data_IF_598911965719
#
_entry.id   IF_598911965719
#
_cell.length_a   1.000
_cell.length_b   1.000
_cell.length_c   1.000
_cell.angle_alpha   90.00
_cell.angle_beta   90.00
_cell.angle_gamma   90.00
#
_symmetry.space_group_name_H-M   'P 1'
#
loop_
_entity.id
_entity.type
_entity.pdbx_description
1 polymer ?
#
# COMPACT_ATOMS: atom_id res chain seq x y z
N UNK A 1 -4.67 17.36 -20.78
CA UNK A 1 -4.28 16.67 -19.33
C UNK A 1 -4.75 14.96 -19.45
N UNK A 2 -4.00 14.28 -19.09
CA UNK A 2 -4.32 13.24 -19.11
C UNK A 2 -5.84 12.98 -18.45
N UNK A 3 -6.55 12.44 -18.71
CA UNK A 3 -7.98 11.69 -17.96
C UNK A 3 -7.71 10.88 -16.93
N UNK A 4 -7.95 11.05 -15.83
CA UNK A 4 -8.24 10.18 -14.25
C UNK A 4 -8.92 8.74 -15.70
N UNK A 5 -8.47 7.49 -14.69
CA UNK A 5 -9.64 6.44 -15.10
C UNK A 5 -10.09 6.12 -14.31
N UNK A 6 -11.47 6.20 -14.67
CA UNK A 6 -12.58 5.18 -13.53
C UNK A 6 -12.83 3.80 -14.14
N UNK A 7 -12.98 3.10 -12.74
CA UNK A 7 -13.72 2.00 -12.90
C UNK A 7 -15.21 2.26 -12.99
N UNK A 8 -16.07 1.26 -13.92
CA UNK A 8 -17.60 1.08 -13.42
C UNK A 8 -17.81 -0.79 -13.12
N UNK A 9 -17.49 -0.70 -11.79
CA UNK A 9 -18.60 -2.03 -11.44
C UNK A 9 -20.33 -2.41 -11.60
N UNK A 10 -20.50 -2.97 -12.25
CA UNK A 10 -22.33 -3.39 -11.90
C UNK A 10 -22.43 -4.71 -12.37
N UNK A 11 -24.00 -5.14 -11.71
CA UNK A 11 -24.09 -6.39 -12.19
C UNK A 11 -24.60 -6.33 -13.53
N UNK A 12 -24.39 -7.54 -14.57
CA UNK A 12 -24.70 -8.01 -15.90
C UNK A 12 -26.22 -6.38 -16.36
N UNK A 13 -27.42 -7.18 -15.62
CA UNK A 13 -28.50 -6.91 -15.42
C UNK A 13 -28.58 -5.20 -15.67
N UNK A 14 -27.74 -4.54 -14.90
CA UNK A 14 -27.72 -2.86 -14.64
C UNK A 14 -26.37 -2.37 -15.91
N UNK A 15 -25.97 -3.10 -17.07
CA UNK A 15 -25.40 -2.86 -17.81
C UNK A 15 -25.45 -1.47 -18.55
N UNK A 16 -27.08 -0.92 -18.51
CA UNK A 16 -27.81 -0.12 -19.23
C UNK A 16 -27.50 1.32 -18.20
N UNK A 17 -27.65 0.72 -16.95
CA UNK A 17 -27.24 2.18 -15.66
C UNK A 17 -25.93 2.51 -15.99
N UNK A 18 -25.03 1.65 -15.94
CA UNK A 18 -23.87 1.53 -15.96
C UNK A 18 -23.07 2.33 -17.62
N UNK A 19 -23.94 1.95 -18.41
CA UNK A 19 -23.52 3.17 -19.57
C UNK A 19 -24.02 4.59 -19.94
N UNK A 20 -25.46 4.62 -18.84
CA UNK A 20 -25.49 5.98 -18.32
C UNK A 20 -24.79 6.91 -17.67
N UNK A 21 -24.37 6.16 -16.38
CA UNK A 21 -23.45 6.55 -15.88
C UNK A 21 -22.08 7.24 -16.33
N UNK A 22 -21.60 6.18 -17.73
CA UNK A 22 -20.37 6.90 -18.76
C UNK A 22 -20.87 7.70 -19.27
N UNK A 23 -21.72 8.16 -20.09
CA UNK A 23 -22.47 9.32 -20.79
C UNK A 23 -22.20 10.69 -19.75
N UNK A 24 -22.79 10.43 -18.51
CA UNK A 24 -22.88 11.53 -17.85
C UNK A 24 -21.12 12.13 -17.61
N UNK A 25 -20.03 10.85 -17.18
CA UNK A 25 -18.92 10.89 -16.65
C UNK A 25 -17.75 11.28 -17.53
N UNK A 26 -17.80 10.56 -18.85
CA UNK A 26 -17.43 10.42 -20.01
C UNK A 26 -16.43 11.76 -20.44
N UNK A 27 -16.59 12.95 -20.61
CA UNK A 27 -16.45 14.27 -20.17
C UNK A 27 -14.91 14.68 -19.59
N UNK A 28 -15.05 13.97 -18.30
CA UNK A 28 -14.56 14.36 -17.46
C UNK A 28 -13.25 13.57 -16.96
N UNK A 29 -13.20 12.00 -17.09
CA UNK A 29 -12.87 10.51 -16.95
C UNK A 29 -12.51 10.50 -18.63
N UNK A 30 -11.49 9.18 -18.18
CA UNK A 30 -11.20 8.04 -19.10
C UNK A 30 -11.99 6.55 -18.20
N UNK A 31 -13.28 6.07 -19.04
CA UNK A 31 -14.52 5.02 -18.33
C UNK A 31 -14.20 3.71 -18.88
N UNK A 32 -13.89 3.00 -17.80
CA UNK A 32 -14.33 1.21 -18.21
C UNK A 32 -14.95 0.97 -17.56
N UNK A 33 -16.20 0.49 -18.16
CA UNK A 33 -17.24 -0.47 -17.60
C UNK A 33 -17.11 -1.76 -16.77
N UNK A 34 -16.83 -2.55 -15.98
CA UNK A 34 -16.67 -4.17 -15.80
C UNK A 34 -17.39 -4.98 -16.49
N UNK A 35 -17.38 -5.79 -18.15
CA UNK A 35 -18.17 -6.47 -18.64
C UNK A 35 -17.32 -7.87 -18.79
N UNK A 36 -17.78 -9.04 -18.86
CA UNK A 36 -17.34 -10.25 -18.71
C UNK A 36 -16.17 -10.24 -20.09
N UNK A 37 -16.27 -9.69 -21.14
CA UNK A 37 -15.42 -9.28 -22.25
C UNK A 37 -14.17 -8.58 -21.59
N UNK A 38 -14.20 -7.83 -20.79
CA UNK A 38 -12.81 -7.12 -21.01
C UNK A 38 -11.16 -7.33 -20.28
N UNK A 39 -11.43 -8.94 -19.97
CA UNK A 39 -10.47 -9.35 -19.63
C UNK A 39 -9.89 -11.18 -19.74
N UNK A 40 -10.83 -11.12 -20.77
CA UNK A 40 -10.64 -12.84 -21.35
C UNK A 40 -9.12 -13.01 -21.71
N UNK A 41 -8.30 -12.75 -21.03
CA UNK A 41 -6.70 -13.31 -21.51
C UNK A 41 -5.78 -13.99 -19.77
N UNK A 42 -6.98 -14.76 -19.00
CA UNK A 42 -6.71 -15.69 -18.18
C UNK A 42 -6.99 -16.95 -18.52
N UNK A 43 -5.59 -17.80 -18.41
CA UNK A 43 -5.40 -18.90 -17.89
C UNK A 43 -5.96 -19.90 -16.78
N UNK A 44 -7.28 -20.71 -17.04
CA UNK A 44 -8.38 -21.00 -16.18
C UNK A 44 -7.25 -21.96 -14.84
N UNK A 45 -6.56 -21.05 -13.97
CA UNK A 45 -6.61 -21.85 -12.58
C UNK A 45 -6.91 -21.38 -11.30
N UNK A 46 -8.04 -22.43 -10.52
CA UNK A 46 -8.45 -22.05 -9.25
C UNK A 46 -8.06 -20.63 -8.89
N UNK A 47 -8.78 -20.24 -8.36
CA UNK A 47 -8.94 -18.58 -7.58
C UNK A 47 -7.90 -17.65 -8.53
N UNK A 48 -7.49 -17.87 -10.36
CA UNK A 48 -7.10 -16.99 -10.83
C UNK A 48 -7.72 -15.97 -11.67
N UNK A 49 -9.04 -16.15 -12.19
CA UNK A 49 -9.75 -15.29 -12.87
C UNK A 49 -9.99 -13.89 -12.59
N UNK A 50 -11.53 -14.25 -12.11
CA UNK A 50 -11.77 -13.13 -11.42
C UNK A 50 -11.77 -12.17 -10.67
N UNK A 51 -11.23 -12.58 -9.32
CA UNK A 51 -10.43 -11.89 -7.91
C UNK A 51 -9.17 -11.31 -8.52
N UNK A 52 -8.10 -11.93 -9.52
CA UNK A 52 -7.33 -11.69 -9.78
C UNK A 52 -7.28 -10.17 -10.83
N UNK A 53 -8.38 -10.33 -11.38
CA UNK A 53 -8.81 -9.28 -12.54
C UNK A 53 -9.56 -7.87 -11.81
N UNK A 54 -10.33 -8.68 -10.75
CA UNK A 54 -10.46 -7.00 -10.12
C UNK A 54 -8.74 -7.27 -9.29
N UNK A 55 -8.58 -7.48 -8.70
CA UNK A 55 -7.23 -7.04 -8.36
C UNK A 55 -6.28 -6.09 -9.17
N UNK A 56 -6.05 -6.93 -10.36
CA UNK A 56 -5.29 -5.89 -11.74
C UNK A 56 -5.87 -4.39 -11.63
N UNK A 57 -7.52 -4.64 -11.57
CA UNK A 57 -8.11 -3.17 -12.01
C UNK A 57 -8.15 -2.40 -11.16
N UNK A 58 -8.43 -2.92 -9.83
CA UNK A 58 -8.01 -1.96 -8.77
C UNK A 58 -6.28 -1.36 -8.61
N UNK A 59 -5.37 -2.16 -9.06
CA UNK A 59 -4.16 -1.07 -9.88
C UNK A 59 -4.15 -0.22 -10.84
N UNK A 60 -5.25 -0.34 -10.97
CA UNK A 60 -5.20 0.52 -13.15
C UNK A 60 -5.75 1.87 -12.72
N UNK A 61 -7.46 1.44 -12.24
CA UNK A 61 -7.99 3.13 -11.87
C UNK A 61 -7.54 3.61 -11.04
N UNK A 62 -7.55 5.05 -11.27
CA UNK A 62 -7.85 6.31 -10.26
C UNK A 62 -9.00 6.74 -9.04
N UNK A 63 -9.95 5.53 -9.85
CA UNK A 63 -11.32 5.90 -9.46
C UNK A 63 -12.57 4.85 -9.45
N UNK A 64 -14.05 4.70 -8.66
CA UNK A 64 -14.65 3.54 -8.84
C UNK A 64 -15.66 3.59 -8.52
N UNK A 65 -16.81 3.26 -9.28
CA UNK A 65 -18.36 3.28 -9.03
C UNK A 65 -18.99 1.88 -8.95
N UNK A 66 -19.26 1.58 -7.96
CA UNK A 66 -20.27 0.47 -7.95
C UNK A 66 -21.42 0.95 -8.08
N UNK A 67 -22.32 -0.03 -8.73
CA UNK A 67 -23.89 0.51 -9.03
C UNK A 67 -24.42 -0.36 -7.80
N UNK A 68 -25.36 -0.30 -7.16
CA UNK A 68 -26.32 -0.94 -6.35
C UNK A 68 -27.70 -0.86 -6.81
N UNK A 69 -28.14 -2.20 -7.31
CA UNK A 69 -29.31 -2.37 -7.77
C UNK A 69 -30.36 -3.17 -7.25
N UNK A 70 -31.45 -3.46 -7.46
CA UNK A 70 -32.37 -4.62 -6.74
C UNK A 70 -32.24 -5.61 -7.67
N UNK A 71 -31.19 -6.41 -7.22
CA UNK A 71 -31.01 -7.51 -8.75
C UNK A 71 -31.25 -9.02 -7.66
N UNK A 72 -31.69 -9.22 -6.27
CA UNK A 72 -31.80 -10.33 -5.74
C UNK A 72 -32.63 -9.80 -4.77
N UNK A 73 -33.70 -11.42 -4.47
CA UNK A 73 -34.95 -11.38 -3.06
C UNK A 73 -34.26 -12.27 -2.42
N UNK A 74 -34.10 -11.88 -1.32
CA UNK A 74 -33.51 -12.40 0.10
C UNK A 74 -34.16 -12.54 1.20
N UNK A 75 -34.52 -13.70 1.85
CA UNK A 75 -35.15 -14.06 3.01
C UNK A 75 -34.69 -13.83 4.40
N UNK A 76 -34.50 -12.46 4.85
CA UNK A 76 -33.82 -11.73 5.79
C UNK A 76 -34.88 -11.85 7.19
N UNK A 77 -34.49 -12.53 8.23
CA UNK A 77 -35.56 -12.87 9.52
C UNK A 77 -36.55 -12.79 9.44
N UNK A 78 -37.01 -13.67 8.45
CA UNK A 78 -38.73 -14.26 7.62
C UNK A 78 -39.02 -12.96 6.74
N UNK A 79 -38.57 -12.03 6.42
CA UNK A 79 -38.99 -10.39 5.29
C UNK A 79 -38.66 -11.09 4.48
N UNK A 80 -39.19 -10.98 3.27
CA UNK A 80 -38.31 -10.74 2.05
C UNK A 80 -38.16 -9.16 1.95
N UNK A 81 -36.78 -9.58 1.19
CA UNK A 81 -36.06 -7.66 1.04
C UNK A 81 -35.27 -7.94 -0.06
N UNK A 82 -35.23 -6.92 -0.45
CA UNK A 82 -34.50 -6.17 -1.75
C UNK A 82 -32.94 -5.96 -1.49
N UNK A 83 -31.70 -6.71 -2.12
CA UNK A 83 -30.58 -6.44 -1.41
C UNK A 83 -29.91 -6.66 -3.32
N UNK A 84 -28.49 -5.70 -3.31
CA UNK A 84 -27.73 -5.75 -4.11
C UNK A 84 -27.08 -6.99 -4.03
N UNK A 85 -26.73 -7.19 -5.30
CA UNK A 85 -26.15 -8.97 -5.58
C UNK A 85 -24.75 -8.41 -4.50
N UNK A 86 -24.90 -10.18 -4.26
CA UNK A 86 -23.68 -10.45 -3.18
C UNK A 86 -21.99 -10.14 -3.63
N UNK A 87 -21.81 -10.24 -4.97
CA UNK A 87 -20.64 -9.70 -6.03
C UNK A 87 -20.53 -8.31 -5.76
N UNK A 88 -21.38 -7.57 -5.65
CA UNK A 88 -21.10 -5.64 -6.06
C UNK A 88 -20.74 -5.46 -5.05
N UNK A 89 -21.42 -6.01 -3.53
CA UNK A 89 -21.02 -5.64 -2.54
C UNK A 89 -19.68 -6.19 -1.92
N UNK A 90 -18.99 -7.39 -2.63
CA UNK A 90 -18.00 -7.89 -2.53
C UNK A 90 -16.34 -6.79 -3.13
N UNK A 91 -16.97 -6.48 -4.46
CA UNK A 91 -15.98 -5.76 -5.27
C UNK A 91 -16.29 -4.28 -4.73
N UNK A 92 -17.24 -3.64 -3.94
CA UNK A 92 -17.60 -2.70 -2.97
C UNK A 92 -16.15 -2.11 -2.33
N UNK A 93 -16.26 -3.41 -1.54
CA UNK A 93 -15.32 -3.84 -0.46
C UNK A 93 -14.08 -3.74 -0.81
N UNK A 94 -13.79 -4.55 -1.73
CA UNK A 94 -12.25 -4.87 -2.53
C UNK A 94 -11.78 -3.68 -3.01
N UNK A 95 -12.48 -2.71 -3.49
CA UNK A 95 -12.45 -1.47 -4.14
C UNK A 95 -12.12 -0.62 -3.50
N UNK A 96 -13.54 -0.32 -2.05
CA UNK A 96 -12.88 0.63 -1.04
C UNK A 96 -11.51 0.54 -0.31
N UNK A 97 -11.05 -0.72 0.05
CA UNK A 97 -10.05 -1.15 0.42
C UNK A 97 -8.96 -0.76 0.06
N UNK A 98 -9.09 -0.67 -1.27
CA UNK A 98 -7.68 -0.48 -2.25
C UNK A 98 -7.59 1.13 -3.07
N UNK A 99 -8.82 1.75 -2.95
CA UNK A 99 -8.64 3.15 -3.10
C UNK A 99 -8.86 4.25 -2.56
N UNK A 100 -9.91 4.03 -1.04
CA UNK A 100 -10.23 4.46 -0.28
C UNK A 100 -11.47 4.84 -0.14
N UNK A 101 -12.01 5.67 1.10
CA UNK A 101 -13.72 6.14 0.63
C UNK A 101 -13.84 7.62 -0.38
N UNK A 102 -12.82 8.37 -0.23
CA UNK A 102 -12.43 9.70 -0.93
C UNK A 102 -12.62 8.84 -2.42
N UNK A 103 -11.83 7.93 -3.18
CA UNK A 103 -11.88 7.43 -4.27
C UNK A 103 -12.41 6.48 -5.15
N UNK A 104 -13.33 5.91 -4.44
CA UNK A 104 -14.36 4.67 -4.25
C UNK A 104 -16.31 5.25 -3.79
N UNK A 105 -16.99 5.15 -4.62
CA UNK A 105 -18.60 5.64 -4.66
C UNK A 105 -19.37 4.42 -4.97
N UNK A 106 -20.22 4.38 -4.07
CA UNK A 106 -21.54 3.46 -3.87
C UNK A 106 -22.58 4.37 -4.78
N UNK A 107 -22.87 4.54 -6.05
CA UNK A 107 -24.33 4.68 -6.23
C UNK A 107 -25.63 3.53 -6.62
N UNK A 108 -26.74 3.86 -5.49
CA UNK A 108 -27.56 3.12 -5.31
C UNK A 108 -29.16 3.14 -5.74
N UNK A 109 -30.07 2.71 -5.93
CA UNK A 109 -31.19 2.73 -5.91
C UNK A 109 -31.81 3.69 -4.01
N UNK A 110 -32.96 4.42 -4.40
CA UNK A 110 -33.30 4.90 -2.95
C UNK A 110 -34.07 3.68 -2.27
N UNK A 111 -34.83 2.31 -2.75
CA UNK A 111 -35.46 1.67 -2.65
C UNK A 111 -34.43 0.60 -1.72
N UNK A 112 -32.95 0.50 -2.00
CA UNK A 112 -32.75 -0.22 -1.27
C UNK A 112 -31.95 -0.56 -0.05
N UNK A 113 -32.28 -1.18 0.65
CA UNK A 113 -32.12 -1.95 2.04
C UNK A 113 -30.61 -2.17 2.48
N UNK A 114 -29.81 -1.31 2.87
CA UNK A 114 -28.22 -1.53 3.05
C UNK A 114 -27.96 -2.51 4.32
N UNK A 115 -27.05 -3.54 4.46
CA UNK A 115 -26.47 -4.13 5.88
C UNK A 115 -26.35 -3.26 6.61
N UNK A 116 -26.38 -2.88 8.21
CA UNK A 116 -26.09 -2.14 9.08
C UNK A 116 -24.89 -1.38 9.39
N UNK A 117 -23.98 -2.23 8.45
CA UNK A 117 -22.22 -1.82 8.35
C UNK A 117 -22.03 -0.61 7.71
N UNK A 118 -23.31 -1.02 6.39
CA UNK A 118 -23.23 0.28 5.39
C UNK A 118 -23.55 1.50 5.55
N UNK A 119 -24.62 2.02 7.00
CA UNK A 119 -24.89 2.78 7.42
C UNK A 119 -24.50 3.80 7.51
N UNK A 120 -23.14 3.90 7.87
CA UNK A 120 -21.68 5.01 8.50
C UNK A 120 -21.39 5.11 6.68
N UNK A 121 -21.95 4.77 5.72
CA UNK A 121 -21.26 5.57 4.35
C UNK A 121 -21.65 6.63 3.73
N UNK A 122 -21.24 7.92 3.09
CA UNK A 122 -21.87 8.54 2.33
C UNK A 122 -22.40 8.18 0.82
N UNK A 123 -23.74 7.55 1.09
CA UNK A 123 -23.68 6.81 -0.40
C UNK A 123 -24.21 7.77 -1.12
N UNK A 124 -23.94 7.65 -2.28
CA UNK A 124 -24.94 8.67 -3.61
C UNK A 124 -26.31 7.61 -3.93
N UNK A 125 -27.30 8.71 -3.61
CA UNK A 125 -28.58 7.78 -3.68
C UNK A 125 -29.44 8.52 -5.34
N UNK A 126 -30.28 7.48 -6.12
CA UNK A 126 -30.75 8.16 -7.00
C UNK A 126 -32.35 7.05 -6.95
N UNK A 127 -33.39 7.94 -7.73
CA UNK A 127 -34.45 7.28 -7.56
C UNK A 127 -34.61 6.85 -9.09
N UNK A 128 -34.93 5.42 -9.17
CA UNK A 128 -35.38 5.02 -10.92
C UNK A 128 -36.29 5.77 -11.61
N UNK A 129 -37.32 6.17 -10.98
CA UNK A 129 -38.32 7.06 -11.08
C UNK A 129 -38.44 8.26 -11.94
N UNK A 130 -36.93 8.28 -11.05
CA UNK A 130 -36.91 10.11 -11.78
C UNK A 130 -35.04 10.28 -12.27
N UNK A 131 -35.28 10.46 -13.48
CA UNK A 131 -33.75 10.40 -14.41
C UNK A 131 -33.03 11.51 -13.77
N UNK A 132 -33.77 12.45 -13.28
CA UNK A 132 -32.55 14.01 -12.77
C UNK A 132 -31.92 13.55 -11.79
N UNK A 133 -32.08 12.54 -10.48
CA UNK A 133 -31.87 12.54 -9.64
C UNK A 133 -30.91 12.08 -9.67
N UNK A 134 -30.73 10.76 -10.78
CA UNK A 134 -29.74 10.19 -11.10
C UNK A 134 -28.24 11.32 -11.85
N UNK A 135 -28.82 12.08 -12.59
CA UNK A 135 -27.93 12.95 -12.84
C UNK A 135 -27.10 13.89 -11.29
N UNK A 136 -27.82 14.50 -10.94
CA UNK A 136 -27.07 14.75 -9.38
C UNK A 136 -26.86 14.39 -8.56
N UNK A 137 -26.62 12.49 -8.62
CA UNK A 137 -25.87 11.65 -7.76
C UNK A 137 -24.75 11.40 -8.08
N UNK A 138 -24.69 11.54 -9.90
CA UNK A 138 -23.68 11.19 -10.80
C UNK A 138 -22.67 12.47 -10.61
N UNK A 139 -23.47 13.53 -10.50
CA UNK A 139 -22.32 14.90 -10.46
C UNK A 139 -21.79 15.33 -9.24
N UNK A 140 -22.41 14.87 -7.71
CA UNK A 140 -21.67 14.34 -6.48
C UNK A 140 -20.65 13.97 -6.77
N UNK A 141 -20.88 12.59 -6.76
CA UNK A 141 -19.89 11.76 -7.07
C UNK A 141 -18.16 12.28 -8.19
N UNK A 142 -18.54 12.83 -9.30
CA UNK A 142 -17.97 13.54 -9.85
C UNK A 142 -16.58 14.80 -9.13
N UNK A 143 -17.69 15.17 -8.50
CA UNK A 143 -17.11 16.97 -7.66
C UNK A 143 -16.43 16.11 -6.68
N UNK A 144 -16.83 15.21 -5.47
CA UNK A 144 -16.02 14.79 -4.72
C UNK A 144 -14.57 13.42 -5.52
N UNK A 145 -14.75 13.33 -6.51
CA UNK A 145 -13.60 12.48 -7.08
C UNK A 145 -12.43 13.53 -7.80
N UNK A 146 -13.06 15.26 -8.56
CA UNK A 146 -11.90 15.95 -9.11
C UNK A 146 -11.46 16.63 -7.35
N UNK A 147 -12.33 17.07 -6.24
CA UNK A 147 -11.76 16.97 -5.47
C UNK A 147 -10.78 16.13 -4.09
N UNK A 148 -10.51 14.80 -5.01
CA UNK A 148 -9.74 13.84 -3.97
C UNK A 148 -8.24 14.41 -4.09
N UNK A 149 -7.62 14.16 -3.04
CA UNK A 149 -6.07 14.37 -3.63
C UNK A 149 -4.83 12.93 -4.01
N UNK A 150 -4.14 13.10 -5.04
CA UNK A 150 -3.65 11.97 -5.91
C UNK A 150 -2.88 11.81 -4.78
N UNK A 151 -2.25 11.91 -3.52
CA UNK A 151 -1.48 11.51 -2.55
C UNK A 151 -2.10 10.48 -1.31
N UNK A 152 -3.35 10.03 -1.68
CA UNK A 152 -3.85 8.67 -1.22
C UNK A 152 -3.54 7.62 -2.35
N UNK A 153 -2.14 6.92 -1.12
CA UNK A 153 -1.68 5.84 -1.64
C UNK A 153 -1.29 4.78 -0.41
N UNK A 154 -2.68 4.17 -0.84
CA UNK A 154 -3.06 2.44 -0.04
C UNK A 154 -2.57 1.23 -0.78
N UNK A 155 -0.84 1.33 -0.33
CA UNK A 155 0.16 0.48 -0.20
C UNK A 155 0.48 -0.06 1.36
N UNK A 156 0.52 -1.33 1.64
CA UNK A 156 1.24 -1.41 2.95
C UNK A 156 3.31 -0.96 2.75
N UNK A 157 2.93 0.11 3.73
CA UNK A 157 5.01 0.57 3.73
C UNK A 157 5.64 0.04 3.85
N UNK A 158 5.40 -0.87 4.83
CA UNK A 158 7.02 -1.53 5.28
C UNK A 158 7.45 -2.89 4.21
N UNK A 159 6.13 -3.24 3.47
CA UNK A 159 7.18 -4.35 2.42
C UNK A 159 7.66 -3.55 1.46
N UNK A 160 7.19 -2.40 0.96
CA UNK A 160 8.00 -1.68 -0.28
C UNK A 160 9.04 -0.76 0.09
N UNK A 161 9.00 -0.33 1.64
CA UNK A 161 10.25 0.45 2.17
C UNK A 161 11.63 -0.40 2.48
N UNK A 162 10.71 -1.86 2.68
CA UNK A 162 11.91 -2.97 2.98
C UNK A 162 12.46 -3.04 1.63
N UNK A 163 11.67 -2.99 1.00
CA UNK A 163 12.68 -3.65 -1.13
C UNK A 163 13.52 -2.38 -1.08
N UNK A 164 12.68 -1.45 -1.16
CA UNK A 164 13.76 0.01 -1.31
C UNK A 164 14.71 -0.06 -0.72
N UNK A 165 14.85 0.43 0.65
CA UNK A 165 16.28 0.01 1.27
C UNK A 165 17.25 -1.59 0.94
N UNK A 166 16.32 -2.68 0.93
CA UNK A 166 17.57 -3.47 0.00
C UNK A 166 17.95 -3.48 -0.82
N UNK A 167 17.22 -2.81 -1.97
CA UNK A 167 17.73 -2.85 -3.39
C UNK A 167 18.77 -1.12 -3.11
N UNK A 168 18.56 -0.57 -2.59
CA UNK A 168 19.40 0.24 -3.02
C UNK A 168 20.56 1.33 -1.59
N UNK A 169 20.68 0.12 -0.68
CA UNK A 169 22.01 0.10 0.13
C UNK A 169 22.20 -1.01 0.94
N UNK A 170 21.24 -2.00 1.15
CA UNK A 170 22.13 -3.37 1.21
C UNK A 170 22.82 -3.67 0.15
N UNK A 171 21.92 -4.27 -1.04
CA UNK A 171 22.57 -4.48 -2.08
C UNK A 171 23.86 -4.15 -2.34
N UNK A 172 24.06 -2.98 -2.59
CA UNK A 172 25.36 -1.90 -2.87
C UNK A 172 26.82 -2.90 -2.27
N UNK A 173 26.31 -2.61 -0.70
CA UNK A 173 27.39 -2.60 0.36
C UNK A 173 27.72 -4.16 0.33
N UNK A 174 26.48 -4.92 0.26
CA UNK A 174 26.89 -6.60 -0.18
C UNK A 174 28.10 -6.84 -1.07
N UNK A 175 27.61 -6.41 -2.49
CA UNK A 175 28.21 -6.93 -3.61
C UNK A 175 29.59 -5.74 -3.13
N UNK A 176 29.62 -4.52 -3.03
CA UNK A 176 31.22 -4.04 -2.89
C UNK A 176 32.08 -5.30 -1.92
N UNK A 177 31.74 -5.71 -1.15
CA UNK A 177 32.00 -6.34 0.01
C UNK A 177 32.94 -7.92 -0.61
N UNK A 178 31.87 -8.37 -1.56
CA UNK A 178 32.06 -9.69 -2.27
C UNK A 178 33.33 -9.29 -3.65
N UNK A 179 32.92 -8.12 -4.53
CA UNK A 179 33.21 -8.09 -4.87
C UNK A 179 35.16 -8.01 -4.97
N UNK A 180 35.60 -7.05 -3.94
CA UNK A 180 36.48 -6.78 -3.09
C UNK A 180 37.61 -7.87 -2.32
N UNK A 181 36.77 -9.12 -2.07
CA UNK A 181 36.98 -10.43 -0.74
C UNK A 181 37.27 -9.85 0.66
N UNK A 182 36.37 -8.74 0.87
CA UNK A 182 36.68 -7.80 1.85
C UNK A 182 36.17 -6.03 1.91
N UNK A 183 37.11 -5.43 3.10
CA UNK A 183 37.21 -3.96 2.47
C UNK A 183 38.45 -3.43 3.39
N UNK A 184 39.29 -2.54 2.76
CA UNK A 184 40.76 -2.35 2.92
C UNK A 184 39.92 -0.81 3.89
N UNK A 185 40.72 -0.76 5.00
CA UNK A 185 40.07 0.54 6.09
C UNK A 185 41.58 0.68 6.46
N UNK A 186 42.18 2.10 6.45
CA UNK A 186 43.20 2.66 6.71
C UNK A 186 44.69 1.36 6.64
N UNK A 187 44.81 1.14 5.01
CA UNK A 187 45.68 -0.07 4.92
C UNK A 187 45.58 -0.90 5.36
N UNK A 188 44.50 -2.09 6.00
CA UNK A 188 44.36 -2.95 6.27
C UNK A 188 43.06 -3.42 5.58
N UNK A 189 43.12 -4.83 5.17
CA UNK A 189 42.48 -5.14 4.81
C UNK A 189 41.67 -6.19 5.25
N UNK A 190 40.44 -6.32 5.52
CA UNK A 190 39.77 -7.02 6.77
C UNK A 190 38.56 -8.06 5.42
N UNK A 191 38.88 -8.82 5.34
CA UNK A 191 38.29 -10.14 4.36
C UNK A 191 36.78 -10.59 5.91
N UNK A 192 37.10 -10.55 6.63
CA UNK A 192 35.74 -10.87 7.66
C UNK A 192 34.82 -9.53 7.47
N UNK A 193 33.94 -9.45 6.55
CA UNK A 193 33.13 -8.29 7.03
C UNK A 193 31.78 -8.92 7.32
N UNK A 194 31.17 -7.81 8.38
CA UNK A 194 29.15 -8.10 8.57
C UNK A 194 28.88 -7.00 8.68
N UNK A 195 27.31 -7.08 8.38
CA UNK A 195 26.57 -5.75 8.23
C UNK A 195 25.71 -5.63 9.28
N UNK A 196 25.42 -4.93 10.07
CA UNK A 196 24.66 -5.20 11.21
C UNK A 196 23.38 -3.97 11.77
N UNK A 197 22.72 -4.42 11.21
CA UNK A 197 21.06 -3.18 10.45
C UNK A 197 20.51 -3.12 11.95
N UNK A 198 20.66 -2.21 12.34
CA UNK A 198 19.98 -1.81 13.84
C UNK A 198 18.22 -1.78 13.89
N UNK A 199 18.18 -1.65 14.16
CA UNK A 199 16.47 -1.18 14.27
C UNK A 199 15.56 -0.82 15.84
N UNK A 200 15.13 0.08 16.34
CA UNK A 200 14.41 0.48 17.26
C UNK A 200 13.48 -0.03 18.08
N UNK A 201 13.22 -0.76 18.95
CA UNK A 201 11.92 -1.14 19.75
C UNK A 201 10.43 -0.83 19.01
N UNK A 202 10.48 0.64 19.13
CA UNK A 202 9.16 0.98 18.60
C UNK A 202 9.55 2.36 17.33
N UNK A 203 8.52 2.91 16.81
CA UNK A 203 8.67 3.64 16.05
C UNK A 203 8.59 5.10 17.26
N UNK A 204 9.32 6.01 17.22
CA UNK A 204 8.57 7.03 17.53
C UNK A 204 8.54 8.43 16.75
N UNK A 205 7.79 9.35 17.02
CA UNK A 205 7.54 10.53 16.21
C UNK A 205 8.47 11.00 15.49
N UNK A 206 9.53 11.55 16.17
CA UNK A 206 10.72 12.04 15.75
C UNK A 206 12.00 10.60 14.84
N UNK A 207 12.12 9.72 14.21
CA UNK A 207 12.87 8.42 14.21
C UNK A 207 14.44 8.94 13.92
N UNK A 208 14.33 10.32 13.07
CA UNK A 208 15.73 10.59 12.69
C UNK A 208 16.35 10.98 14.35
N UNK A 209 16.23 12.03 15.17
CA UNK A 209 16.33 11.86 16.80
C UNK A 209 16.60 10.80 17.39
N UNK A 210 15.65 9.88 17.08
CA UNK A 210 15.50 8.67 17.93
C UNK A 210 16.81 7.58 17.27
N UNK A 211 17.40 7.79 16.23
CA UNK A 211 18.46 6.56 15.49
C UNK A 211 19.67 7.79 15.81
N UNK A 212 20.02 9.14 16.00
CA UNK A 212 20.99 9.73 16.11
C UNK A 212 21.48 9.44 17.50
N UNK A 213 20.28 9.71 18.34
CA UNK A 213 20.47 8.84 20.05
C UNK A 213 20.79 7.63 20.19
N UNK A 214 20.20 6.73 19.40
CA UNK A 214 20.38 5.44 18.92
C UNK A 214 21.82 5.28 18.40
N UNK A 215 22.52 6.06 17.57
CA UNK A 215 24.29 5.76 17.04
C UNK A 215 25.00 6.41 18.39
N UNK A 216 24.59 7.40 18.76
CA UNK A 216 25.50 8.16 19.62
C UNK A 216 25.87 6.94 20.96
N UNK A 217 25.38 5.41 21.18
CA UNK A 217 25.52 4.29 21.56
C UNK A 217 27.12 3.55 21.24
N UNK A 218 26.89 3.94 20.08
CA UNK A 218 28.24 3.12 19.62
C UNK A 218 29.28 4.03 19.29
N UNK A 219 30.56 3.43 19.04
CA UNK A 219 31.96 4.16 18.72
C UNK A 219 32.49 3.37 17.81
N UNK A 220 31.68 4.55 16.17
CA UNK A 220 32.02 4.19 15.11
C UNK A 220 32.75 5.24 13.81
N UNK A 221 33.68 4.63 13.18
CA UNK A 221 34.12 5.64 12.35
C UNK A 221 33.30 5.33 10.91
N UNK A 222 33.01 6.55 10.25
CA UNK A 222 32.62 6.37 8.67
C UNK A 222 33.54 6.69 7.87
N UNK A 223 33.07 5.30 6.97
CA UNK A 223 34.13 5.19 5.93
C UNK A 223 32.64 5.20 4.41
N UNK A 224 33.46 5.69 2.91
CA UNK A 224 33.26 5.64 2.14
C UNK A 224 33.67 5.20 0.96
N UNK A 225 32.94 4.35 -0.19
CA UNK A 225 33.16 3.77 -1.32
C UNK A 225 32.51 3.76 -2.46
N UNK A 226 33.17 3.60 -3.66
CA UNK A 226 32.10 3.96 -4.83
C UNK A 226 31.63 2.34 -4.99
N UNK A 227 30.51 2.34 -5.77
CA UNK A 227 29.91 1.32 -6.39
C UNK A 227 29.82 1.71 -7.45
N UNK A 228 30.53 0.44 -8.44
CA UNK A 228 30.63 0.45 -9.56
C UNK A 228 29.39 0.07 -10.37
N UNK A 229 28.05 -0.79 -9.77
CA UNK A 229 27.19 -0.71 -10.46
C UNK A 229 25.72 0.29 -10.35
N UNK A 230 26.32 1.72 -10.00
CA UNK A 230 25.67 2.88 -10.06
C UNK A 230 27.20 3.78 -9.51
N UNK A 231 27.18 5.21 -10.23
CA UNK A 231 28.39 5.44 -10.01
C UNK A 231 27.97 6.32 -8.63
N UNK A 232 27.25 6.37 -7.49
CA UNK A 232 27.60 6.88 -6.47
C UNK A 232 28.69 6.33 -5.33
N UNK A 233 28.55 7.16 -4.42
CA UNK A 233 29.71 6.70 -3.04
C UNK A 233 28.04 6.77 -2.22
N UNK A 234 28.43 5.30 -1.33
CA UNK A 234 28.26 4.72 -0.34
C UNK A 234 28.86 5.69 1.23
N UNK A 235 28.75 5.74 2.26
CA UNK A 235 28.69 6.65 3.19
C UNK A 235 27.68 5.48 4.22
N UNK A 236 28.72 5.08 5.11
CA UNK A 236 28.26 3.72 6.56
C UNK A 236 29.28 4.19 7.53
N UNK A 237 28.89 3.52 8.44
CA UNK A 237 29.43 3.68 10.25
C UNK A 237 29.89 2.37 10.02
N UNK A 238 31.61 2.07 10.81
CA UNK A 238 31.75 0.82 10.75
C UNK A 238 33.14 1.19 12.16
N UNK A 239 32.52 -0.33 12.70
CA UNK A 239 33.41 -0.33 13.64
C UNK A 239 34.11 -1.54 14.01
N UNK A 240 35.84 -2.31 14.36
CA UNK A 240 35.84 -3.13 14.64
C UNK A 240 35.61 -3.77 15.53
N UNK A 241 35.38 -5.39 15.76
CA UNK A 241 34.68 -6.50 16.56
C UNK A 241 35.81 -7.27 16.26
N UNK A 242 36.53 -7.96 17.35
CA UNK A 242 36.72 -9.48 17.30
C UNK A 242 37.92 -9.83 15.72
N UNK A 243 38.78 -9.10 15.12
CA UNK A 243 39.18 -8.78 13.90
C UNK A 243 38.14 -8.95 12.86
N UNK A 244 37.17 -8.59 12.93
CA UNK A 244 35.80 -8.18 11.71
C UNK A 244 35.11 -6.42 11.50
N UNK A 245 35.25 -6.23 11.02
CA UNK A 245 34.56 -5.45 10.55
C UNK A 245 33.34 -5.13 10.11
N UNK A 246 32.48 -4.59 11.10
CA UNK A 246 31.40 -4.45 10.98
C UNK A 246 30.80 -3.37 10.52
N UNK A 247 29.90 -3.44 9.92
CA UNK A 247 29.43 -2.10 9.14
C UNK A 247 27.74 -1.91 9.88
N UNK A 248 27.63 -0.58 10.48
CA UNK A 248 26.61 -0.75 11.11
C UNK A 248 25.56 0.64 10.85
N UNK A 249 24.12 0.03 10.22
CA UNK A 249 23.81 0.38 9.28
C UNK A 249 22.33 1.11 10.24
N UNK A 250 21.49 2.27 10.15
CA UNK A 250 20.55 2.20 11.20
C UNK A 250 19.24 2.89 10.13
N UNK A 251 18.35 2.01 9.82
CA UNK A 251 17.07 2.26 8.72
C UNK A 251 16.10 3.53 8.57
N UNK A 252 17.12 4.90 8.32
CA UNK A 252 15.86 5.82 8.67
C UNK A 252 14.75 6.26 7.34
N UNK A 253 14.81 5.18 6.63
CA UNK A 253 13.03 5.01 5.84
C UNK A 253 11.87 4.60 6.62
N UNK A 254 12.64 3.98 7.75
CA UNK A 254 11.01 3.69 8.66
C UNK A 254 10.42 4.78 9.11
N UNK A 255 10.86 5.92 8.98
CA UNK A 255 10.16 6.99 8.94
C UNK A 255 8.67 7.66 7.98
N UNK A 256 9.30 6.48 6.97
CA UNK A 256 7.98 6.66 6.03
C UNK A 256 7.05 5.52 6.47
N UNK A 257 7.08 4.68 7.34
CA UNK A 257 5.81 4.04 7.85
C UNK A 257 4.89 5.02 8.76
N UNK A 258 5.41 5.49 9.68
CA UNK A 258 4.71 6.82 10.51
C UNK A 258 4.77 7.64 9.45
N UNK A 259 4.70 7.94 8.28
CA UNK A 259 4.33 9.38 7.33
C UNK A 259 3.33 8.34 6.60
N UNK A 260 3.56 7.72 6.41
CA UNK A 260 2.34 6.53 5.35
C UNK A 260 0.46 6.15 6.15
N UNK A 261 1.14 5.65 7.08
CA UNK A 261 0.29 5.43 8.01
C UNK A 261 -0.57 6.62 8.21
N UNK A 262 -0.31 7.73 8.77
CA UNK A 262 -1.25 9.16 9.45
C UNK A 262 -1.74 9.83 8.08
N UNK A 263 -1.26 8.94 6.72
CA UNK A 263 -2.39 9.78 5.54
C UNK A 263 -3.08 9.04 5.02
N UNK A 264 -2.66 7.40 5.78
CA UNK A 264 -4.01 6.16 5.70
C UNK A 264 -4.89 6.73 6.85
N UNK A 265 -4.43 6.93 7.78
CA UNK A 265 -6.06 6.98 8.98
C UNK A 265 -6.55 7.95 8.70
N UNK A 266 -8.02 8.08 9.01
CA UNK A 266 -8.89 9.08 9.37
C UNK A 266 -8.66 10.35 9.80
N UNK A 267 -8.05 11.92 9.12
CA UNK A 267 -7.93 12.82 10.30
C UNK A 267 -8.40 13.15 11.64
N UNK A 268 -9.32 13.06 11.60
CA UNK A 268 -9.60 12.39 13.25
C UNK A 268 -8.95 11.74 14.08
N UNK A 269 -8.66 10.71 13.97
CA UNK A 269 -7.86 9.05 14.47
C UNK A 269 -7.18 9.88 14.79
N UNK A 270 -6.55 9.39 16.24
CA UNK A 270 -5.70 9.71 17.73
C UNK A 270 -4.73 9.06 17.12
N UNK A 271 -3.56 9.87 16.81
CA UNK A 271 -1.78 9.46 16.62
C UNK A 271 -1.55 9.08 17.57
N UNK A 272 -1.54 9.85 18.26
CA UNK A 272 -1.62 8.95 20.12
C UNK A 272 -2.38 7.75 20.39
N UNK A 273 -2.52 7.48 19.98
CA UNK A 273 -3.89 6.11 20.51
C UNK A 273 -2.85 4.70 20.54
N UNK A 274 -2.76 3.94 21.60
CA UNK A 274 -2.47 2.76 22.04
C UNK A 274 -2.72 1.81 20.88
N UNK A 275 -3.42 2.13 19.97
CA UNK A 275 -4.54 1.74 18.66
C UNK A 275 -3.48 1.39 17.44
N UNK A 276 -2.80 3.16 17.49
CA UNK A 276 -1.65 3.80 16.55
C UNK A 276 -0.06 3.36 16.46
N UNK A 277 0.08 3.09 17.93
CA UNK A 277 1.19 2.44 18.12
C UNK A 277 0.93 0.80 17.73
N UNK A 278 0.02 -0.23 18.13
CA UNK A 278 0.09 -1.40 17.68
C UNK A 278 -0.01 -1.39 16.29
N UNK A 279 -0.50 -0.56 15.22
CA UNK A 279 -0.03 -0.29 13.82
C UNK A 279 1.26 -0.43 13.44
N UNK A 280 2.24 0.99 14.15
CA UNK A 280 3.28 1.53 13.81
C UNK A 280 4.31 -0.12 14.07
N UNK A 281 3.87 -1.00 15.13
CA UNK A 281 4.54 -2.00 15.64
C UNK A 281 4.32 -2.96 15.08
N UNK A 282 3.17 -3.35 14.22
CA UNK A 282 2.65 -4.44 13.67
C UNK A 282 3.69 -4.41 12.11
N UNK A 283 3.56 -2.89 11.44
CA UNK A 283 4.00 -2.33 10.07
C UNK A 283 5.84 -2.46 10.54
N UNK A 284 6.11 -2.07 11.41
CA UNK A 284 7.84 -2.62 11.81
C UNK A 284 8.80 -3.81 11.71
N UNK A 285 7.39 -4.73 12.52
CA UNK A 285 7.47 -6.27 12.03
C UNK A 285 7.67 -6.88 10.92
N UNK A 286 6.61 -6.02 9.83
CA UNK A 286 6.46 -6.48 8.94
C UNK A 286 7.63 -5.90 7.60
N UNK A 287 8.32 -5.22 8.38
CA UNK A 287 9.41 -4.14 7.45
C UNK A 287 10.56 -5.19 8.08
N UNK A 288 10.85 -5.82 9.24
CA UNK A 288 11.94 -6.86 9.45
C UNK A 288 11.58 -8.04 8.43
N UNK A 289 10.44 -8.68 8.91
CA UNK A 289 10.27 -9.97 8.04
C UNK A 289 10.43 -9.78 6.69
N UNK A 290 10.33 -8.84 5.92
CA UNK A 290 10.57 -8.65 4.72
C UNK A 290 11.96 -8.46 4.29
N UNK A 291 12.60 -7.21 5.20
CA UNK A 291 13.76 -7.59 4.82
C UNK A 291 14.33 -8.49 5.05
N UNK A 292 14.04 -9.39 5.98
CA UNK A 292 14.92 -10.86 6.24
C UNK A 292 14.68 -11.91 5.48
N UNK A 293 13.78 -12.02 4.56
CA UNK A 293 13.40 -12.59 3.66
C UNK A 293 14.20 -12.14 2.66
N UNK A 294 14.10 -11.09 1.87
CA UNK A 294 14.98 -10.38 1.10
C UNK A 294 16.21 -10.76 0.90
N UNK A 295 16.65 -10.82 1.93
CA UNK A 295 18.22 -10.93 2.27
C UNK A 295 18.56 -12.75 2.49
N UNK A 296 17.32 -13.61 2.84
CA UNK A 296 17.62 -14.95 2.40
C UNK A 296 17.62 -15.29 0.89
N UNK A 297 16.32 -14.64 -0.15
CA UNK A 297 16.34 -14.68 -1.59
C UNK A 297 17.30 -14.18 -2.41
N UNK A 298 18.26 -13.29 -1.77
CA UNK A 298 19.84 -12.41 -2.41
C UNK A 298 20.34 -13.37 -2.11
N UNK A 299 20.54 -14.29 -0.90
CA UNK A 299 22.31 -14.87 -0.44
C UNK A 299 22.96 -14.34 0.51
N UNK A 300 22.36 -13.75 1.00
CA UNK A 300 22.83 -12.21 1.97
C UNK A 300 22.46 -12.41 3.51
N UNK A 301 22.06 -12.95 3.74
CA UNK A 301 21.59 -13.54 5.32
C UNK A 301 22.59 -14.03 5.97
N UNK A 302 23.59 -14.64 5.49
CA UNK A 302 24.96 -14.71 6.55
C UNK A 302 25.82 -13.66 6.37
N UNK A 303 25.82 -12.64 5.91
CA UNK A 303 26.72 -10.99 5.96
C UNK A 303 25.63 -10.54 6.71
N UNK A 304 24.53 -10.48 6.28
CA UNK A 304 23.88 -8.81 7.42
C UNK A 304 23.36 -9.74 8.64
N UNK A 305 23.46 -8.87 9.57
CA UNK A 305 22.26 -9.40 10.57
C UNK A 305 21.17 -8.11 10.72
N UNK A 306 20.20 -8.53 11.16
CA UNK A 306 19.08 -7.31 11.29
C UNK A 306 18.75 -7.55 12.65
N UNK A 307 19.24 -6.77 13.82
CA UNK A 307 19.08 -6.51 15.09
C UNK A 307 17.80 -5.58 15.51
N UNK A 308 17.68 -5.88 16.59
CA UNK A 308 16.53 -4.91 17.76
C UNK A 308 17.56 -4.20 18.20
N UNK A 309 17.38 -2.78 18.88
CA UNK A 309 18.14 -2.51 19.88
C UNK A 309 17.81 -2.96 21.14
N UNK A 310 16.86 -3.85 21.54
CA UNK A 310 17.14 -4.22 23.01
C UNK A 310 18.16 -5.96 22.77
N UNK A 311 18.42 -6.23 21.45
CA UNK A 311 19.50 -7.25 21.15
C UNK A 311 20.81 -7.02 20.91
N UNK A 312 21.38 -5.58 21.30
CA UNK A 312 22.50 -4.97 21.02
C UNK A 312 23.41 -5.49 22.87
#
# INVERSE_FOLDING_TARGET
MIKKKLFIGSSSEELKLAEQVKKILENDFEITIWNDNVWDTAIFKINQNFLADLLKASLQFDFGILLGTIDDKVMFRGEEMLQPRDNVLFELGLFTGRLGTSKCAFLIDKEIKLPSDFIGLTLARFDKKDPTTLISAVNQISDLFKNSSDDEINFFPSATLASVYYENLIIPICRYIIENDGYTKDGKHYKKCRINIIIPDRINQDVNLQFEKLKATFTTENVSFKYSGRPRQISIDTQIKNETLEFIEFPTIITGINHAISNLLPNDFNRQSPDYNTILDRELRRFITTLKLLLIKGGFDEMVNVKRESEL
#
